data_IF_307928865523
#
_entry.id   IF_307928865523
#
_cell.length_a   1.000
_cell.length_b   1.000
_cell.length_c   1.000
_cell.angle_alpha   90.00
_cell.angle_beta   90.00
_cell.angle_gamma   90.00
#
_symmetry.space_group_name_H-M   'P 1'
#
loop_
_entity.id
_entity.type
_entity.pdbx_description
1 polymer ?
#
# COMPACT_ATOMS: atom_id res chain seq x y z
N UNK A 1 69.59 -37.69 58.04
CA UNK A 1 69.01 -38.48 59.41
C UNK A 1 68.15 -38.23 59.05
N UNK A 2 67.42 -39.46 59.07
CA UNK A 2 65.95 -40.04 58.79
C UNK A 2 65.01 -40.08 60.69
N UNK A 3 64.19 -39.93 60.11
CA UNK A 3 62.72 -40.47 61.21
C UNK A 3 62.14 -39.61 62.11
N UNK A 4 61.26 -39.44 62.61
CA UNK A 4 60.34 -40.43 62.74
C UNK A 4 58.86 -40.07 63.76
N UNK A 5 57.72 -40.63 63.10
CA UNK A 5 56.61 -40.68 64.29
C UNK A 5 55.58 -40.22 64.44
N UNK A 6 54.02 -40.52 64.22
CA UNK A 6 52.85 -40.25 64.76
C UNK A 6 51.84 -39.43 64.82
N UNK A 7 50.98 -39.00 64.59
CA UNK A 7 49.70 -38.29 64.88
C UNK A 7 48.96 -39.33 65.95
N UNK A 8 48.45 -38.65 67.20
CA UNK A 8 47.50 -38.87 67.83
C UNK A 8 45.62 -38.49 67.45
N UNK A 9 45.41 -39.31 67.72
CA UNK A 9 43.66 -39.32 67.47
C UNK A 9 42.92 -37.81 67.86
N UNK A 10 41.92 -37.60 67.86
CA UNK A 10 40.89 -36.64 67.69
C UNK A 10 39.79 -36.61 68.91
N UNK A 11 40.13 -35.62 69.81
CA UNK A 11 38.94 -35.02 70.73
C UNK A 11 38.03 -34.06 69.98
N UNK A 12 36.62 -34.82 69.91
CA UNK A 12 35.95 -33.15 69.78
C UNK A 12 34.93 -32.81 71.20
N UNK A 13 34.92 -31.10 71.12
CA UNK A 13 34.74 -30.69 72.13
C UNK A 13 33.17 -30.54 73.06
N UNK A 14 33.06 -30.54 73.90
CA UNK A 14 31.62 -30.14 74.23
C UNK A 14 31.09 -28.82 74.21
N UNK A 15 30.40 -28.41 73.29
CA UNK A 15 29.40 -27.14 72.88
C UNK A 15 28.45 -27.24 71.98
N UNK A 16 28.04 -28.94 71.59
CA UNK A 16 27.28 -29.04 70.17
C UNK A 16 25.67 -29.47 71.04
N UNK A 17 25.16 -28.11 72.03
CA UNK A 17 23.77 -28.51 72.24
C UNK A 17 22.93 -27.49 71.35
N UNK A 18 22.50 -27.98 70.27
CA UNK A 18 21.59 -27.39 69.74
C UNK A 18 19.90 -27.10 70.36
N UNK A 19 19.78 -25.52 70.16
CA UNK A 19 18.65 -25.03 70.78
C UNK A 19 17.43 -25.62 70.46
N UNK A 20 16.22 -25.44 70.87
CA UNK A 20 14.68 -25.88 70.55
C UNK A 20 14.80 -24.79 69.29
N UNK A 21 14.15 -25.88 68.26
CA UNK A 21 13.81 -25.09 66.93
C UNK A 21 12.02 -25.10 67.25
N UNK A 22 12.40 -23.42 66.79
CA UNK A 22 11.34 -22.69 66.62
C UNK A 22 10.56 -22.94 65.60
N UNK A 23 9.43 -23.57 65.12
CA UNK A 23 8.47 -23.87 64.22
C UNK A 23 8.34 -22.82 62.49
N UNK A 24 7.49 -22.95 61.92
CA UNK A 24 8.14 -22.82 60.50
C UNK A 24 7.29 -21.23 60.36
N UNK A 25 6.57 -21.20 61.01
CA UNK A 25 5.68 -19.77 60.96
C UNK A 25 6.57 -18.45 61.04
N UNK A 26 7.31 -18.28 62.13
CA UNK A 26 8.26 -17.02 62.27
C UNK A 26 9.64 -17.08 60.99
N UNK A 27 10.05 -18.27 60.18
CA UNK A 27 11.48 -18.21 59.51
C UNK A 27 10.93 -17.39 58.07
N UNK A 28 9.84 -17.69 57.72
CA UNK A 28 9.36 -16.87 56.07
C UNK A 28 8.64 -15.56 56.08
N UNK A 29 8.37 -14.91 56.91
CA UNK A 29 7.58 -13.37 56.56
C UNK A 29 7.23 -12.79 55.41
N UNK A 30 8.08 -13.23 54.45
CA UNK A 30 8.22 -12.66 53.64
C UNK A 30 7.15 -13.56 52.15
N UNK A 31 7.11 -15.26 52.86
CA UNK A 31 6.19 -15.71 52.29
C UNK A 31 4.49 -15.83 52.68
N UNK A 32 4.41 -14.78 53.62
CA UNK A 32 3.24 -14.30 54.11
C UNK A 32 2.48 -13.29 53.58
N UNK A 33 3.16 -12.68 52.68
CA UNK A 33 3.18 -11.18 52.45
C UNK A 33 2.49 -10.85 50.92
N UNK A 34 0.72 -11.11 50.99
CA UNK A 34 0.04 -11.60 49.77
C UNK A 34 0.41 -10.44 48.40
N UNK A 35 1.24 -11.23 47.79
CA UNK A 35 1.26 -10.90 46.04
C UNK A 35 -0.11 -9.38 46.06
N UNK A 36 0.14 -8.42 45.23
CA UNK A 36 -0.87 -7.62 45.84
C UNK A 36 -1.88 -7.88 44.39
N UNK A 37 -3.21 -7.23 44.19
CA UNK A 37 -3.84 -7.18 43.06
C UNK A 37 -3.63 -7.54 41.35
N UNK A 38 -3.97 -9.04 40.82
CA UNK A 38 -3.18 -9.22 39.88
C UNK A 38 -3.29 -8.33 38.60
N UNK A 39 -2.36 -7.27 37.71
CA UNK A 39 -2.50 -6.19 37.08
C UNK A 39 -3.48 -6.91 35.83
N UNK A 40 -4.35 -5.60 35.52
CA UNK A 40 -5.30 -5.96 34.06
C UNK A 40 -4.96 -6.99 33.04
N UNK A 41 -5.44 -7.77 32.29
CA UNK A 41 -6.03 -8.59 31.16
C UNK A 41 -5.00 -7.66 29.93
N UNK A 42 -5.40 -6.48 30.26
CA UNK A 42 -4.22 -5.44 28.64
C UNK A 42 -2.89 -5.25 29.23
N UNK A 43 -2.61 -5.07 30.49
CA UNK A 43 -1.70 -4.89 31.14
C UNK A 43 -0.63 -5.42 31.50
N UNK A 44 -0.90 -7.13 30.81
CA UNK A 44 -0.01 -8.21 30.95
C UNK A 44 0.74 -8.91 29.77
N UNK A 45 2.57 -8.33 29.90
CA UNK A 45 2.67 -8.91 28.32
C UNK A 45 2.42 -10.32 27.36
N UNK A 46 2.15 -11.45 28.29
CA UNK A 46 1.59 -12.46 28.01
C UNK A 46 0.55 -12.85 27.80
N UNK A 47 -0.68 -12.69 27.92
CA UNK A 47 -1.72 -12.81 28.20
C UNK A 47 -2.06 -11.88 27.05
N UNK A 48 -3.02 -13.03 26.01
CA UNK A 48 -3.82 -12.73 24.67
C UNK A 48 -4.84 -11.79 24.62
N UNK A 49 -5.14 -10.94 25.67
CA UNK A 49 -5.81 -9.38 25.63
C UNK A 49 -4.74 -8.12 25.14
N UNK A 50 -3.43 -8.10 25.87
CA UNK A 50 -2.01 -7.45 25.47
C UNK A 50 -2.03 -7.81 24.58
N UNK A 51 -1.72 -8.91 23.92
CA UNK A 51 -1.75 -9.36 22.74
C UNK A 51 -2.44 -8.38 21.46
N UNK A 52 -3.63 -8.77 21.46
CA UNK A 52 -4.45 -8.00 20.76
C UNK A 52 -4.51 -6.48 20.53
N UNK A 53 -4.25 -5.95 22.06
CA UNK A 53 -4.42 -4.52 22.18
C UNK A 53 -3.42 -3.71 21.14
N UNK A 54 -1.99 -4.32 21.46
CA UNK A 54 -0.84 -4.23 20.68
C UNK A 54 -0.89 -4.77 19.18
N UNK A 55 -1.21 -5.45 18.78
CA UNK A 55 -1.90 -5.77 17.34
C UNK A 55 -2.97 -4.43 16.58
N UNK A 56 -3.77 -4.08 17.63
CA UNK A 56 -4.61 -2.91 16.79
C UNK A 56 -4.03 -1.66 17.02
N UNK A 57 -3.17 -1.26 17.85
CA UNK A 57 -2.57 -0.41 18.11
C UNK A 57 -1.33 0.15 17.21
N UNK A 58 -0.53 -1.54 16.59
CA UNK A 58 0.23 -1.46 15.51
C UNK A 58 -1.10 -1.02 13.92
N UNK A 59 -2.12 -1.50 14.22
CA UNK A 59 -2.87 -1.43 12.76
C UNK A 59 -3.41 0.36 12.74
N UNK A 60 -3.32 1.23 13.42
CA UNK A 60 -3.25 2.69 13.58
C UNK A 60 -2.36 3.54 13.39
N UNK A 61 -1.45 2.95 13.69
CA UNK A 61 -0.22 3.92 13.63
C UNK A 61 0.43 3.36 12.42
N UNK A 62 0.36 4.00 11.24
CA UNK A 62 0.33 3.90 9.95
C UNK A 62 1.72 2.85 9.80
N UNK A 63 1.69 1.96 9.09
CA UNK A 63 2.32 0.65 8.76
C UNK A 63 3.79 1.62 7.69
N UNK A 64 4.77 0.87 8.08
CA UNK A 64 6.14 1.79 6.94
C UNK A 64 5.69 0.88 5.48
N UNK A 65 5.75 1.78 4.44
CA UNK A 65 5.41 1.23 3.36
C UNK A 65 6.85 0.22 3.22
N UNK A 66 6.02 -0.98 2.62
CA UNK A 66 7.46 -1.92 2.05
C UNK A 66 8.04 -1.07 0.76
N UNK A 67 9.27 -0.75 0.95
CA UNK A 67 9.89 -0.49 -0.36
C UNK A 67 9.67 -1.57 -1.40
N UNK A 68 9.08 -0.82 -3.12
CA UNK A 68 9.25 -1.53 -4.02
C UNK A 68 9.70 -0.27 -4.59
N UNK A 69 10.53 0.11 -5.23
CA UNK A 69 11.01 1.27 -6.23
C UNK A 69 9.99 2.28 -6.18
N UNK A 70 9.55 3.45 -4.92
CA UNK A 70 8.59 4.36 -4.93
C UNK A 70 9.42 5.72 -5.11
N UNK A 71 10.27 5.01 -6.70
CA UNK A 71 10.71 6.32 -7.48
C UNK A 71 9.77 6.83 -8.45
N UNK A 72 10.02 8.14 -8.76
CA UNK A 72 9.22 8.91 -9.63
C UNK A 72 9.65 7.42 -10.97
N UNK A 73 8.40 7.77 -11.73
CA UNK A 73 7.80 7.12 -13.66
C UNK A 73 8.63 7.77 -14.38
N UNK A 74 9.13 7.67 -15.38
CA UNK A 74 10.02 8.08 -16.74
C UNK A 74 9.35 7.56 -17.82
N UNK A 75 9.23 8.71 -18.67
CA UNK A 75 8.34 8.31 -19.95
C UNK A 75 9.22 8.67 -20.67
N UNK A 76 10.07 8.33 -21.52
CA UNK A 76 11.48 8.51 -22.09
C UNK A 76 10.66 8.08 -24.15
N UNK A 77 11.67 9.28 -24.81
CA UNK A 77 11.36 9.38 -25.85
C UNK A 77 10.80 10.47 -26.17
N UNK A 78 10.96 11.04 -27.76
CA UNK A 78 10.21 12.37 -28.26
C UNK A 78 8.64 12.25 -28.19
N UNK A 79 8.45 11.29 -29.06
CA UNK A 79 6.62 11.11 -29.28
C UNK A 79 6.10 10.66 -27.94
N UNK A 80 6.49 9.87 -26.77
CA UNK A 80 6.08 9.73 -25.54
C UNK A 80 5.60 10.88 -24.88
N UNK A 81 6.77 11.64 -24.76
CA UNK A 81 7.11 12.57 -23.97
C UNK A 81 6.03 14.03 -24.40
N UNK A 82 6.05 14.13 -25.99
CA UNK A 82 5.03 15.46 -26.00
C UNK A 82 3.77 14.92 -26.08
N UNK A 83 3.35 13.46 -26.26
CA UNK A 83 2.03 13.37 -26.10
C UNK A 83 1.35 13.42 -24.77
N UNK A 84 2.18 12.88 -23.68
CA UNK A 84 2.02 13.17 -22.53
C UNK A 84 1.86 14.08 -21.65
N UNK A 85 2.80 15.48 -22.36
CA UNK A 85 3.02 16.66 -22.25
C UNK A 85 1.12 17.61 -23.16
N UNK A 86 0.86 17.27 -23.83
CA UNK A 86 -0.01 17.67 -24.72
C UNK A 86 -1.59 16.90 -23.94
N UNK A 87 -1.39 15.77 -23.16
CA UNK A 87 -2.89 15.10 -22.55
C UNK A 87 -2.86 15.23 -20.79
N UNK A 88 -1.82 17.01 -20.74
CA UNK A 88 -1.75 17.41 -19.70
C UNK A 88 -1.52 15.67 -18.30
N UNK A 89 -0.59 15.04 -18.61
CA UNK A 89 -0.11 13.95 -17.56
C UNK A 89 0.50 14.79 -16.50
N UNK A 90 0.29 14.58 -15.37
CA UNK A 90 1.11 14.90 -14.37
C UNK A 90 2.74 15.15 -14.41
N UNK A 91 3.43 15.85 -14.57
CA UNK A 91 4.80 16.04 -14.85
C UNK A 91 5.72 16.95 -13.69
N UNK A 92 6.58 16.66 -13.36
CA UNK A 92 7.39 17.40 -11.83
C UNK A 92 8.58 17.84 -12.45
N UNK A 93 9.31 17.41 -13.87
CA UNK A 93 10.67 17.35 -14.78
C UNK A 93 10.54 17.21 -15.98
N UNK A 94 11.35 18.14 -16.98
CA UNK A 94 11.51 17.28 -18.36
C UNK A 94 13.44 17.47 -18.42
N UNK A 95 13.90 16.31 -18.71
CA UNK A 95 14.85 16.40 -18.64
C UNK A 95 15.23 16.55 -20.31
N UNK A 96 16.02 17.25 -20.43
CA UNK A 96 16.63 16.89 -21.94
C UNK A 96 18.23 17.18 -22.18
N UNK A 97 19.09 16.62 -23.52
CA UNK A 97 20.57 16.59 -23.84
C UNK A 97 20.42 17.48 -23.77
N UNK A 98 21.88 18.18 -23.57
CA UNK A 98 22.53 19.35 -24.16
C UNK A 98 23.03 19.08 -25.26
N UNK A 99 23.73 20.05 -26.37
CA UNK A 99 23.92 19.62 -27.55
C UNK A 99 23.58 18.75 -28.65
N UNK A 100 22.00 18.23 -28.33
CA UNK A 100 21.55 17.46 -29.08
C UNK A 100 21.24 18.43 -30.55
N UNK A 101 21.10 18.00 -31.55
CA UNK A 101 20.87 18.79 -32.64
C UNK A 101 19.08 19.17 -32.67
N UNK A 102 18.44 20.21 -33.65
CA UNK A 102 18.02 21.00 -33.68
C UNK A 102 16.63 20.02 -33.63
N UNK A 103 15.27 19.54 -33.04
CA UNK A 103 14.71 19.07 -33.16
C UNK A 103 13.29 19.53 -32.78
N UNK A 104 12.00 19.66 -33.70
CA UNK A 104 10.68 20.32 -33.62
C UNK A 104 10.01 19.63 -32.39
N UNK A 105 10.06 18.03 -32.06
CA UNK A 105 9.85 17.39 -30.85
C UNK A 105 10.27 17.90 -29.22
N UNK A 106 11.37 18.09 -29.70
CA UNK A 106 12.18 18.79 -28.00
C UNK A 106 11.55 20.07 -28.04
N UNK A 107 11.79 21.17 -29.12
CA UNK A 107 11.42 22.34 -29.12
C UNK A 107 9.86 22.36 -28.51
N UNK A 108 8.86 21.18 -29.04
CA UNK A 108 7.44 21.57 -28.52
C UNK A 108 7.64 20.70 -27.27
N UNK A 109 8.13 19.67 -26.76
CA UNK A 109 7.77 19.34 -25.22
C UNK A 109 8.56 20.59 -24.35
N UNK A 110 10.01 21.37 -25.20
CA UNK A 110 10.38 22.50 -24.08
C UNK A 110 9.26 23.57 -24.25
N UNK A 111 8.33 24.07 -24.67
CA UNK A 111 7.47 24.73 -24.82
C UNK A 111 5.81 24.60 -24.36
N UNK A 112 5.45 23.16 -24.36
CA UNK A 112 4.89 22.68 -23.51
C UNK A 112 4.72 22.72 -22.03
N UNK A 113 6.29 22.16 -21.64
CA UNK A 113 6.85 22.20 -20.38
C UNK A 113 6.98 23.14 -19.49
N UNK A 114 7.58 24.44 -20.34
CA UNK A 114 7.51 25.94 -19.70
C UNK A 114 5.99 26.63 -19.31
N UNK A 115 5.02 26.08 -20.28
CA UNK A 115 3.68 26.64 -20.29
C UNK A 115 2.93 26.35 -19.23
N UNK A 116 2.89 25.19 -18.76
CA UNK A 116 3.00 24.08 -17.69
C UNK A 116 3.61 24.39 -16.73
N UNK A 117 4.55 25.21 -16.75
CA UNK A 117 5.57 25.63 -15.27
C UNK A 117 6.38 24.46 -14.79
N UNK A 118 6.49 23.27 -15.59
CA UNK A 118 7.28 22.19 -15.06
C UNK A 118 8.78 22.51 -15.57
N UNK A 119 9.60 21.88 -14.51
CA UNK A 119 10.95 22.38 -13.96
C UNK A 119 11.91 21.36 -15.55
N UNK A 120 12.57 22.25 -16.13
CA UNK A 120 13.32 21.77 -17.62
C UNK A 120 14.98 21.84 -17.02
N UNK A 121 15.15 20.53 -17.15
CA UNK A 121 16.32 19.88 -16.82
C UNK A 121 17.39 19.56 -17.83
N UNK A 122 18.37 20.11 -18.10
CA UNK A 122 19.42 20.15 -19.07
C UNK A 122 20.84 19.28 -18.74
N UNK A 123 20.54 17.69 -19.27
CA UNK A 123 21.15 16.70 -18.58
C UNK A 123 22.50 16.25 -19.35
N UNK A 124 23.38 15.46 -19.36
CA UNK A 124 23.97 14.86 -20.40
C UNK A 124 23.95 13.72 -20.96
N UNK A 125 24.13 12.95 -21.50
CA UNK A 125 23.60 11.73 -22.61
C UNK A 125 23.87 10.94 -21.61
N UNK A 126 24.68 10.59 -20.98
CA UNK A 126 25.24 9.45 -19.74
C UNK A 126 24.33 9.74 -18.82
N UNK A 127 23.91 10.44 -18.55
CA UNK A 127 22.92 10.82 -17.35
C UNK A 127 21.38 10.32 -17.69
N UNK A 128 20.89 10.38 -18.65
CA UNK A 128 19.44 10.23 -19.29
C UNK A 128 19.64 8.66 -19.49
N UNK A 129 20.85 8.12 -19.89
CA UNK A 129 21.11 6.76 -20.48
C UNK A 129 20.92 6.07 -18.96
N UNK A 130 21.06 6.75 -17.67
CA UNK A 130 20.85 6.02 -16.31
C UNK A 130 19.40 6.16 -16.17
N UNK A 131 18.68 7.08 -16.80
CA UNK A 131 17.27 7.03 -16.59
C UNK A 131 16.53 6.33 -17.01
N UNK A 132 17.20 5.59 -18.34
CA UNK A 132 16.41 5.00 -19.82
C UNK A 132 17.20 3.64 -19.40
N UNK A 133 16.68 2.55 -19.10
CA UNK A 133 17.17 0.96 -18.89
C UNK A 133 17.33 0.33 -19.76
N UNK A 134 16.87 0.87 -21.67
CA UNK A 134 16.92 0.60 -23.18
C UNK A 134 17.51 1.68 -23.93
N UNK A 135 17.82 2.72 -23.56
CA UNK A 135 18.57 3.52 -24.37
C UNK A 135 17.66 4.13 -24.74
N UNK A 136 16.00 4.26 -24.73
CA UNK A 136 15.21 4.27 -25.93
C UNK A 136 14.81 5.98 -25.70
N UNK A 137 15.39 6.66 -24.90
CA UNK A 137 14.90 8.60 -24.52
C UNK A 137 15.24 8.81 -25.62
N UNK A 138 15.90 9.02 -26.70
CA UNK A 138 15.53 9.99 -27.86
C UNK A 138 16.54 11.41 -27.52
N UNK A 139 17.10 11.74 -26.49
CA UNK A 139 17.45 12.87 -25.64
C UNK A 139 16.53 13.29 -25.08
N UNK A 140 15.35 12.67 -24.55
CA UNK A 140 14.57 14.24 -23.78
C UNK A 140 13.84 12.22 -22.79
N UNK A 141 13.42 13.02 -21.88
CA UNK A 141 12.77 12.29 -20.87
C UNK A 141 11.85 12.87 -19.71
N UNK A 142 10.36 12.51 -19.42
CA UNK A 142 9.84 13.41 -18.64
C UNK A 142 9.55 12.03 -17.56
N UNK A 143 9.83 13.11 -16.20
CA UNK A 143 9.30 12.91 -14.74
C UNK A 143 7.83 12.66 -14.35
N UNK A 144 7.26 11.27 -14.03
CA UNK A 144 5.80 11.57 -14.03
C UNK A 144 5.71 11.11 -12.28
N UNK A 145 4.84 11.60 -11.65
CA UNK A 145 4.94 11.53 -9.93
C UNK A 145 3.91 9.82 -10.08
N UNK A 146 4.58 9.81 -8.41
CA UNK A 146 3.36 8.06 -8.18
C UNK A 146 2.20 8.95 -8.77
N UNK A 147 1.05 7.91 -9.05
CA UNK A 147 0.30 8.16 -8.52
C UNK A 147 -0.26 7.86 -7.23
N UNK A 148 -1.11 9.02 -6.45
CA UNK A 148 -1.25 8.81 -4.90
C UNK A 148 -2.88 7.95 -5.00
N UNK A 149 -3.19 6.88 -4.33
CA UNK A 149 -3.76 5.97 -4.47
C UNK A 149 -4.51 5.71 -3.03
N UNK A 150 -6.45 6.41 -2.93
CA UNK A 150 -6.94 6.13 -1.82
C UNK A 150 -6.90 4.93 -0.83
N UNK A 151 -7.43 4.63 -0.03
CA UNK A 151 -7.80 3.60 0.63
C UNK A 151 -9.31 3.41 0.18
N UNK A 152 -9.57 1.55 0.18
CA UNK A 152 -10.59 1.08 -0.52
C UNK A 152 -12.05 1.74 0.72
N UNK A 153 -12.00 1.99 1.77
CA UNK A 153 -12.78 2.06 3.22
C UNK A 153 -13.22 3.90 2.68
N UNK A 154 -12.21 4.62 2.22
CA UNK A 154 -12.44 6.11 2.13
C UNK A 154 -12.82 6.09 1.11
N UNK A 155 -12.79 5.62 0.06
CA UNK A 155 -13.51 5.79 -1.46
C UNK A 155 -15.05 5.28 -1.43
N UNK A 156 -15.33 4.20 -0.52
CA UNK A 156 -16.72 4.10 -0.06
C UNK A 156 -17.68 4.96 0.96
N UNK A 157 -16.83 5.06 1.56
CA UNK A 157 -18.06 6.43 2.49
C UNK A 157 -17.82 7.43 1.86
N UNK A 158 -16.84 8.09 0.95
CA UNK A 158 -16.68 9.46 -0.01
C UNK A 158 -18.42 9.41 -0.50
N UNK A 159 -18.48 8.04 -1.46
CA UNK A 159 -19.19 7.68 -2.46
C UNK A 159 -20.71 7.70 -1.75
N UNK A 160 -20.67 7.19 -0.48
CA UNK A 160 -22.16 7.38 -0.05
C UNK A 160 -22.47 8.43 0.56
N UNK A 161 -21.50 9.50 1.16
CA UNK A 161 -21.28 10.65 1.56
C UNK A 161 -21.47 11.68 0.23
N UNK A 162 -21.76 11.44 -1.03
CA UNK A 162 -21.97 12.44 -2.22
C UNK A 162 -22.94 12.91 -2.14
N UNK A 163 -24.38 12.09 -1.41
CA UNK A 163 -25.88 12.24 -2.02
C UNK A 163 -25.91 11.78 -3.29
N UNK A 164 -25.51 11.19 -3.92
CA UNK A 164 -26.18 10.23 -4.96
C UNK A 164 -25.79 8.68 -4.81
N UNK A 165 -26.27 7.84 -5.11
CA UNK A 165 -26.07 6.45 -5.47
C UNK A 165 -24.93 6.03 -5.66
N UNK A 166 -24.25 5.38 -4.66
CA UNK A 166 -22.43 5.25 -5.37
C UNK A 166 -22.54 4.22 -6.33
N UNK A 167 -21.85 4.37 -7.03
CA UNK A 167 -21.21 3.96 -8.65
C UNK A 167 -20.02 3.31 -8.58
N UNK A 168 -19.34 2.15 -8.30
CA UNK A 168 -18.06 2.18 -8.30
C UNK A 168 -17.53 0.70 -8.97
N UNK A 169 -16.27 0.80 -9.36
CA UNK A 169 -15.86 -0.07 -10.61
C UNK A 169 -14.81 -1.15 -10.03
N UNK A 170 -14.78 -2.14 -10.11
CA UNK A 170 -13.79 -3.03 -9.54
C UNK A 170 -12.93 -3.58 -10.32
N UNK A 171 -12.32 -3.99 -10.63
CA UNK A 171 -10.95 -4.46 -11.59
C UNK A 171 -10.57 -5.77 -10.86
N UNK A 172 -10.55 -6.55 -11.54
CA UNK A 172 -9.86 -7.94 -11.48
C UNK A 172 -9.25 -8.65 -12.16
N UNK A 173 -8.17 -8.41 -11.90
CA UNK A 173 -6.56 -8.73 -12.47
C UNK A 173 -6.63 -8.08 -14.09
N UNK A 174 -7.20 -6.97 -13.86
CA UNK A 174 -6.50 -6.12 -15.56
C UNK A 174 -5.10 -5.58 -15.28
N UNK A 175 -4.22 -5.91 -15.96
CA UNK A 175 -3.01 -6.04 -16.02
C UNK A 175 -2.25 -4.93 -17.04
N UNK A 176 -3.35 -4.20 -18.35
CA UNK A 176 -2.94 -3.50 -19.30
C UNK A 176 -3.33 -1.70 -18.75
N UNK A 177 -2.18 -1.01 -18.50
CA UNK A 177 -2.17 0.25 -18.10
C UNK A 177 -3.46 0.88 -19.18
N UNK A 178 -3.57 0.48 -20.35
CA UNK A 178 -4.71 1.10 -21.23
C UNK A 178 -5.70 1.25 -21.12
N UNK A 179 -6.12 -0.61 -20.43
CA UNK A 179 -7.32 -0.80 -20.21
C UNK A 179 -8.10 0.12 -18.90
N UNK A 180 -7.26 -0.19 -17.68
CA UNK A 180 -7.31 0.84 -16.80
C UNK A 180 -8.04 2.24 -17.29
N UNK A 181 -6.73 2.95 -17.84
CA UNK A 181 -7.48 3.75 -18.62
C UNK A 181 -8.53 4.14 -18.98
N UNK A 182 -9.01 3.57 -19.92
CA UNK A 182 -10.30 3.42 -20.28
C UNK A 182 -11.21 3.20 -19.59
N UNK A 183 -11.31 2.49 -18.38
CA UNK A 183 -12.19 2.37 -17.62
C UNK A 183 -12.56 3.66 -16.72
N UNK A 184 -10.90 3.88 -16.42
CA UNK A 184 -11.39 5.27 -15.53
C UNK A 184 -11.88 6.22 -16.26
N UNK A 185 -11.84 6.33 -17.62
CA UNK A 185 -12.49 7.56 -18.38
C UNK A 185 -14.19 7.15 -18.50
N UNK A 186 -14.34 5.81 -18.71
CA UNK A 186 -16.00 5.77 -18.83
C UNK A 186 -16.66 5.57 -17.10
N UNK A 187 -15.75 5.57 -16.22
CA UNK A 187 -16.35 5.37 -15.07
C UNK A 187 -16.48 7.28 -14.34
N UNK A 188 -15.64 7.65 -14.87
CA UNK A 188 -15.90 9.23 -15.04
C UNK A 188 -16.82 10.28 -16.00
N UNK A 189 -17.44 9.75 -17.39
CA UNK A 189 -18.23 9.68 -18.18
C UNK A 189 -19.73 9.52 -17.56
N UNK A 190 -19.63 8.58 -16.70
CA UNK A 190 -20.89 7.98 -16.43
C UNK A 190 -21.54 8.67 -14.87
N UNK A 191 -20.52 9.54 -14.03
CA UNK A 191 -20.81 9.65 -13.25
C UNK A 191 -20.62 8.89 -12.28
N UNK A 192 -19.52 7.74 -12.21
CA UNK A 192 -19.27 7.15 -11.15
C UNK A 192 -18.01 7.35 -10.07
N UNK A 193 -18.02 7.18 -8.94
CA UNK A 193 -17.45 7.19 -7.20
C UNK A 193 -16.23 7.35 -7.84
N UNK A 194 -15.78 6.74 -8.84
CA UNK A 194 -14.28 5.66 -8.57
C UNK A 194 -13.85 4.23 -8.75
N UNK A 195 -12.89 3.99 -8.71
CA UNK A 195 -12.27 2.68 -9.54
C UNK A 195 -11.32 1.92 -8.24
N UNK A 196 -11.46 0.58 -8.26
CA UNK A 196 -11.05 0.41 -7.18
C UNK A 196 -10.01 -0.95 -7.92
N UNK A 197 -8.89 -1.16 -7.93
CA UNK A 197 -8.14 -2.55 -8.32
C UNK A 197 -7.03 -2.65 -7.06
N UNK A 198 -6.87 -4.09 -7.20
CA UNK A 198 -5.93 -5.02 -6.12
C UNK A 198 -4.51 -4.07 -6.30
N UNK A 199 -3.80 -4.20 -5.11
CA UNK A 199 -2.74 -4.22 -4.88
C UNK A 199 -1.69 -4.64 -5.71
N UNK A 200 -2.19 -6.25 -6.69
CA UNK A 200 -1.15 -7.06 -6.75
C UNK A 200 -1.96 -7.69 -7.75
N UNK A 201 -0.79 -7.90 -9.26
CA UNK A 201 -1.44 -8.47 -10.37
C UNK A 201 -2.65 -7.26 -10.89
N UNK A 202 -2.16 -6.59 -10.92
CA UNK A 202 -2.95 -5.66 -11.87
C UNK A 202 -1.87 -4.19 -12.18
N UNK A 203 -2.31 -3.33 -13.35
CA UNK A 203 -2.45 -2.23 -13.73
C UNK A 203 -2.45 -1.40 -12.49
N UNK A 204 -1.05 -0.47 -12.46
CA UNK A 204 -0.83 1.04 -11.96
C UNK A 204 -1.50 2.55 -12.87
N UNK A 205 -1.96 3.22 -12.14
CA UNK A 205 -2.32 4.33 -13.02
C UNK A 205 -0.79 5.01 -13.23
N UNK A 206 -0.07 4.56 -14.44
CA UNK A 206 1.41 5.15 -14.90
C UNK A 206 0.38 6.11 -15.84
N UNK A 207 1.97 6.76 -16.45
CA UNK A 207 1.39 7.84 -18.01
C UNK A 207 0.44 7.39 -18.80
N UNK A 208 1.03 5.91 -19.14
CA UNK A 208 0.13 5.31 -20.14
C UNK A 208 -1.08 5.51 -19.95
N UNK A 209 -1.80 4.86 -18.77
CA UNK A 209 -3.01 5.14 -17.82
C UNK A 209 -4.27 6.91 -18.04
N UNK A 210 -2.59 7.68 -17.32
CA UNK A 210 -3.65 8.91 -17.35
C UNK A 210 -3.69 9.39 -18.70
N UNK A 211 -2.54 9.01 -19.63
CA UNK A 211 -3.07 9.52 -21.52
C UNK A 211 -4.00 8.96 -21.80
N UNK A 212 -4.49 7.69 -21.30
CA UNK A 212 -5.50 6.89 -22.20
C UNK A 212 -7.00 7.31 -21.60
N UNK A 213 -6.98 7.78 -20.17
CA UNK A 213 -8.03 8.03 -19.25
C UNK A 213 -8.51 9.69 -19.80
N UNK A 214 -7.89 10.21 -20.60
CA UNK A 214 -8.16 11.61 -21.19
C UNK A 214 -8.35 12.67 -20.04
N UNK A 215 -7.69 12.67 -18.95
CA UNK A 215 -7.21 13.75 -17.76
C UNK A 215 -8.89 13.26 -17.09
N UNK A 216 -9.19 11.90 -16.95
CA UNK A 216 -10.33 11.59 -16.02
C UNK A 216 -9.55 11.14 -15.18
N UNK A 217 -8.32 10.69 -14.77
CA UNK A 217 -7.21 10.20 -13.98
C UNK A 217 -6.93 11.48 -12.72
N UNK A 218 -7.15 12.31 -12.76
CA UNK A 218 -7.23 13.80 -12.33
C UNK A 218 -8.07 13.99 -11.37
N UNK A 219 -9.32 13.37 -11.23
CA UNK A 219 -10.66 13.93 -10.72
C UNK A 219 -11.24 12.59 -10.15
N UNK A 220 -10.82 11.39 -11.03
CA UNK A 220 -12.09 10.05 -10.39
C UNK A 220 -10.69 9.27 -9.56
N UNK A 221 -10.90 9.41 -8.18
CA UNK A 221 -10.31 8.23 -7.24
C UNK A 221 -10.34 6.89 -7.42
N UNK A 222 -8.66 6.63 -7.65
CA UNK A 222 -8.19 5.39 -7.98
C UNK A 222 -7.73 4.45 -6.54
N UNK A 223 -8.29 3.85 -5.72
CA UNK A 223 -8.38 2.84 -4.80
C UNK A 223 -7.61 1.50 -5.27
N UNK A 224 -6.70 1.30 -4.20
CA UNK A 224 -5.87 -0.12 -3.61
C UNK A 224 -6.33 -1.09 -2.65
N UNK A 225 -7.09 -2.05 -3.49
CA UNK A 225 -7.44 -3.29 -2.21
C UNK A 225 -6.02 -4.24 -1.71
N UNK A 226 -5.95 -4.56 -0.74
CA UNK A 226 -4.73 -5.35 -0.42
C UNK A 226 -5.39 -6.81 -0.71
N UNK A 227 -6.72 -7.12 -0.56
CA UNK A 227 -7.65 -7.91 -0.81
C UNK A 227 -8.72 -7.99 -1.09
N UNK A 228 -8.87 -7.54 -1.91
CA UNK A 228 -9.98 -7.49 -3.25
C UNK A 228 -11.09 -8.17 -3.22
N UNK A 229 -11.56 -9.65 -2.61
CA UNK A 229 -12.53 -10.20 -2.12
C UNK A 229 -13.32 -9.54 -0.78
N UNK A 230 -12.26 -9.39 -0.08
CA UNK A 230 -12.47 -8.92 1.42
C UNK A 230 -13.12 -7.56 1.36
N UNK A 231 -12.54 -6.71 0.74
CA UNK A 231 -12.78 -5.36 0.51
C UNK A 231 -14.18 -5.10 -0.34
N UNK A 232 -14.86 -6.11 -1.32
CA UNK A 232 -15.72 -6.14 -1.78
C UNK A 232 -17.16 -6.63 -1.13
N UNK A 233 -16.89 -8.12 0.11
CA UNK A 233 -17.34 -8.33 0.84
C UNK A 233 -17.91 -6.87 2.14
N UNK A 234 -16.97 -6.50 2.14
CA UNK A 234 -16.95 -5.01 3.38
C UNK A 234 -17.79 -4.46 2.99
N UNK A 235 -17.79 -3.88 1.35
CA UNK A 235 -19.02 -3.41 1.21
C UNK A 235 -20.17 -3.28 0.35
N UNK A 236 -20.04 -4.60 0.80
CA UNK A 236 -22.11 -5.48 0.20
C UNK A 236 -22.62 -5.47 1.47
N UNK A 237 -21.66 -5.42 2.78
CA UNK A 237 -22.02 -5.13 3.90
C UNK A 237 -22.71 -3.64 4.44
N UNK A 238 -22.25 -2.54 3.94
CA UNK A 238 -22.44 -1.22 3.64
C UNK A 238 -23.86 -1.51 2.62
N UNK A 239 -25.04 -2.25 2.36
CA UNK A 239 -25.56 -2.25 1.70
C UNK A 239 -25.47 -1.78 -0.17
N UNK A 240 -23.74 -2.03 -0.47
CA UNK A 240 -23.97 -2.27 -2.06
C UNK A 240 -23.81 -3.33 -2.62
N UNK A 241 -24.78 -3.42 -4.02
CA UNK A 241 -24.80 -4.61 -4.74
C UNK A 241 -23.77 -4.38 -5.50
N UNK A 242 -23.03 -5.76 -5.74
CA UNK A 242 -22.08 -6.40 -6.36
C UNK A 242 -22.41 -6.84 -7.25
N UNK A 243 -22.12 -6.41 -8.96
CA UNK A 243 -22.62 -6.61 -10.19
C UNK A 243 -21.08 -7.34 -10.22
N UNK A 244 -21.09 -8.87 -11.25
CA UNK A 244 -19.89 -9.33 -11.85
C UNK A 244 -20.70 -9.27 -13.14
N UNK A 245 -19.55 -8.67 -13.92
CA UNK A 245 -19.87 -8.64 -15.81
C UNK A 245 -19.49 -9.92 -15.84
N UNK A 246 -20.35 -11.41 -16.44
CA UNK A 246 -19.80 -12.46 -16.76
C UNK A 246 -20.91 -12.40 -18.50
N UNK A 247 -20.38 -13.19 -19.17
CA UNK A 247 -20.79 -13.69 -20.64
C UNK A 247 -21.77 -14.99 -20.24
N UNK A 248 -21.73 -15.16 -19.30
CA UNK A 248 -22.41 -16.97 -19.14
C UNK A 248 -23.10 -16.14 -18.16
N UNK A 249 -23.68 -15.04 -17.48
CA UNK A 249 -24.53 -14.40 -16.37
C UNK A 249 -26.28 -14.60 -16.88
N UNK A 250 -26.66 -14.67 -15.70
CA UNK A 250 -28.12 -15.40 -15.70
C UNK A 250 -29.22 -13.86 -15.53
N UNK A 251 -28.92 -12.89 -15.70
CA UNK A 251 -29.29 -11.67 -15.80
C UNK A 251 -29.09 -10.49 -16.72
N UNK A 252 -29.86 -10.20 -17.66
CA UNK A 252 -29.53 -9.20 -19.01
C UNK A 252 -29.25 -7.63 -18.14
N UNK A 253 -28.34 -6.90 -19.17
CA UNK A 253 -28.59 -5.45 -18.72
C UNK A 253 -29.72 -4.92 -18.34
N UNK A 254 -31.00 -5.35 -19.31
CA UNK A 254 -31.92 -4.52 -19.37
C UNK A 254 -32.86 -4.99 -18.19
N UNK A 255 -33.00 -5.90 -17.27
CA UNK A 255 -33.42 -6.76 -16.48
C UNK A 255 -33.17 -6.27 -15.11
N UNK A 256 -31.94 -5.60 -14.96
CA UNK A 256 -31.15 -5.41 -13.90
C UNK A 256 -31.42 -4.01 -13.54
N UNK A 257 -31.81 -4.07 -11.68
CA UNK A 257 -32.03 -2.70 -11.53
C UNK A 257 -30.49 -2.10 -10.78
N UNK A 258 -30.78 -0.99 -11.35
CA UNK A 258 -28.84 0.10 -11.24
C UNK A 258 -29.40 1.20 -10.33
N UNK A 259 -30.47 1.25 -9.78
CA UNK A 259 -30.92 2.74 -8.88
C UNK A 259 -30.28 2.45 -7.42
N UNK A 260 -29.54 1.59 -7.16
CA UNK A 260 -29.17 1.59 -5.54
C UNK A 260 -27.74 1.89 -5.48
N UNK A 261 -27.20 1.63 -4.58
CA UNK A 261 -25.47 1.96 -4.19
C UNK A 261 -24.97 0.49 -5.18
N UNK A 262 -24.26 0.57 -6.38
CA UNK A 262 -23.57 -0.42 -7.28
C UNK A 262 -22.55 -0.27 -7.43
N UNK A 263 -21.52 -1.79 -7.06
CA UNK A 263 -20.48 -1.86 -7.63
C UNK A 263 -19.78 -3.15 -8.59
N UNK A 264 -19.72 -2.36 -9.62
CA UNK A 264 -19.73 -3.29 -11.02
C UNK A 264 -18.12 -3.88 -10.60
N UNK A 265 -18.17 -5.01 -10.45
CA UNK A 265 -17.19 -6.27 -10.86
C UNK A 265 -16.48 -6.93 -12.50
N UNK A 266 -15.74 -6.24 -12.88
CA UNK A 266 -15.06 -6.50 -13.77
C UNK A 266 -13.74 -7.08 -13.72
N UNK A 267 -14.20 -8.38 -14.55
CA UNK A 267 -12.82 -9.39 -14.69
C UNK A 267 -11.99 -9.17 -16.10
N UNK A 268 -11.00 -9.98 -15.92
CA UNK A 268 -9.72 -10.14 -17.15
C UNK A 268 -10.46 -10.42 -18.32
N UNK A 269 -10.13 -10.18 -19.53
CA UNK A 269 -10.60 -10.83 -20.84
C UNK A 269 -10.12 -12.16 -20.83
N UNK A 270 -9.18 -12.79 -20.47
CA UNK A 270 -9.41 -14.12 -20.46
C UNK A 270 -9.61 -15.01 -19.53
N UNK A 271 -9.69 -14.65 -18.25
CA UNK A 271 -9.90 -15.77 -17.46
C UNK A 271 -11.36 -15.55 -15.91
N UNK A 272 -12.32 -14.43 -17.10
CA UNK A 272 -13.09 -13.76 -16.39
C UNK A 272 -12.82 -13.33 -14.85
N UNK A 273 -13.72 -13.22 -14.08
CA UNK A 273 -14.28 -13.03 -12.71
C UNK A 273 -13.32 -13.97 -11.92
N UNK A 274 -12.45 -13.93 -10.63
CA UNK A 274 -11.79 -15.11 -10.17
C UNK A 274 -12.32 -14.88 -8.61
#
# INVERSE_FOLDING_TARGET
MAGNSKRKGAVRKDGSKKGQTVGSGGQRRRGLEGRGATPKAVDRPYHPAHKRAKAAAKTTAGRPRSRKDDGPEYVLGRNPVVECLRADVPATALYVVTGSDPDDRVAEAVKLAADRAISILEVGKGELDRLSANGMHQGIALQVPEYSYVHPDDLMRDALDSGTPPLLVALDNITDPRNLGAVIRSVAAFGGHGVLIPQRRSASVTAVAWRTSAGAAARLPVAQAPNLTRTLKDWAETGAQLVGLDAEGDVTLDAYDGTGPTVIVVGSEGKGLS
#
